data_IF_814142315800
#
_entry.id   IF_814142315800
#
_cell.length_a   1.000
_cell.length_b   1.000
_cell.length_c   1.000
_cell.angle_alpha   90.00
_cell.angle_beta   90.00
_cell.angle_gamma   90.00
#
_symmetry.space_group_name_H-M   'P 1'
#
loop_
_entity.id
_entity.type
_entity.pdbx_description
1 polymer ?
#
# COMPACT_ATOMS: atom_id res chain seq x y z
N UNK A 1 9.01 36.95 -7.87
CA UNK A 1 10.43 36.35 -8.38
C UNK A 1 9.56 35.09 -8.72
N UNK A 2 9.97 34.01 -9.92
CA UNK A 2 8.93 32.97 -10.58
C UNK A 2 9.42 31.92 -9.01
N UNK A 3 9.01 31.01 -9.04
CA UNK A 3 8.91 30.15 -8.31
C UNK A 3 9.86 28.82 -8.65
N UNK A 4 11.32 28.51 -8.29
CA UNK A 4 12.10 27.91 -9.43
C UNK A 4 11.20 25.92 -8.68
N UNK A 5 10.37 25.91 -8.19
CA UNK A 5 9.70 24.66 -7.56
C UNK A 5 8.51 25.06 -8.45
N UNK A 6 7.90 24.39 -9.67
CA UNK A 6 6.43 24.16 -9.89
C UNK A 6 6.21 22.66 -10.17
N UNK A 7 5.24 22.39 -9.05
CA UNK A 7 4.73 20.80 -8.90
C UNK A 7 3.87 20.52 -9.76
N UNK A 8 3.02 21.24 -10.92
CA UNK A 8 2.63 20.56 -11.73
C UNK A 8 3.70 20.51 -12.84
N UNK A 9 4.54 21.22 -13.43
CA UNK A 9 5.46 21.11 -14.00
C UNK A 9 6.01 19.67 -13.80
N UNK A 10 6.90 19.75 -13.01
CA UNK A 10 7.61 18.09 -12.64
C UNK A 10 6.66 16.97 -12.62
N UNK A 11 5.17 17.42 -12.53
CA UNK A 11 4.39 16.24 -12.40
C UNK A 11 4.35 15.56 -13.89
N UNK A 12 4.14 16.90 -14.91
CA UNK A 12 3.70 16.76 -16.27
C UNK A 12 4.85 16.16 -16.88
N UNK A 13 6.61 16.29 -16.00
CA UNK A 13 7.39 15.75 -16.80
C UNK A 13 8.30 14.46 -16.03
N UNK A 14 7.55 14.33 -15.25
CA UNK A 14 7.68 12.86 -14.25
C UNK A 14 8.24 11.84 -14.91
N UNK A 15 7.58 11.46 -16.28
CA UNK A 15 8.46 10.20 -17.17
C UNK A 15 9.69 9.99 -17.33
N UNK A 16 10.35 11.91 -17.17
CA UNK A 16 11.97 11.90 -17.47
C UNK A 16 12.66 11.43 -16.38
N UNK A 17 12.63 11.57 -15.05
CA UNK A 17 13.02 10.86 -13.78
C UNK A 17 12.69 9.49 -13.54
N UNK A 18 11.91 8.39 -13.78
CA UNK A 18 11.09 7.19 -13.61
C UNK A 18 12.76 6.33 -13.64
N UNK A 19 12.87 5.30 -12.78
CA UNK A 19 13.45 4.60 -12.21
C UNK A 19 13.46 3.06 -12.87
N UNK A 20 13.52 2.75 -14.14
CA UNK A 20 12.48 1.59 -14.99
C UNK A 20 13.16 0.10 -14.48
N UNK A 21 14.45 0.70 -14.11
CA UNK A 21 15.28 -1.14 -13.86
C UNK A 21 14.40 -1.26 -12.45
N UNK A 22 13.58 -0.83 -11.80
CA UNK A 22 12.80 -1.09 -10.52
C UNK A 22 11.33 -1.30 -10.95
N UNK A 23 10.98 -2.49 -10.56
CA UNK A 23 9.21 -3.16 -10.46
C UNK A 23 8.79 -2.40 -8.89
N UNK A 24 7.79 -1.74 -9.25
CA UNK A 24 7.38 -1.03 -7.54
C UNK A 24 6.19 -1.95 -7.25
N UNK A 25 5.97 -3.11 -7.89
CA UNK A 25 5.51 -3.86 -7.28
C UNK A 25 6.00 -4.97 -6.33
N UNK A 26 6.92 -5.62 -6.43
CA UNK A 26 7.47 -5.90 -5.33
C UNK A 26 8.79 -5.39 -5.44
N UNK A 27 9.82 -4.90 -4.46
CA UNK A 27 11.16 -4.72 -4.41
C UNK A 27 12.27 -5.56 -4.02
N UNK A 28 13.24 -6.55 -3.88
CA UNK A 28 13.62 -7.28 -3.16
C UNK A 28 15.19 -6.24 -2.70
N UNK A 29 16.08 -7.21 -1.89
CA UNK A 29 17.40 -7.05 -1.91
C UNK A 29 18.35 -6.82 -2.95
N UNK A 30 18.14 -7.78 -4.16
CA UNK A 30 18.79 -7.74 -5.16
C UNK A 30 18.54 -6.70 -6.37
N UNK A 31 17.24 -6.34 -6.30
CA UNK A 31 16.83 -5.33 -7.00
C UNK A 31 17.37 -3.99 -6.74
N UNK A 32 17.70 -3.34 -5.16
CA UNK A 32 17.93 -2.30 -4.23
C UNK A 32 19.83 -2.18 -4.89
N UNK A 33 20.19 -3.64 -4.49
CA UNK A 33 21.52 -3.68 -4.57
C UNK A 33 22.21 -3.66 -5.79
N UNK A 34 21.35 -3.82 -7.19
CA UNK A 34 21.95 -4.22 -8.50
C UNK A 34 21.73 -2.53 -8.72
N UNK A 35 20.66 -1.37 -8.64
CA UNK A 35 20.48 0.03 -8.56
C UNK A 35 21.90 0.43 -7.59
N UNK A 36 22.20 0.67 -6.00
CA UNK A 36 23.32 0.77 -5.41
C UNK A 36 24.68 0.82 -6.42
N UNK A 37 24.79 -0.45 -7.24
CA UNK A 37 25.94 -0.39 -7.44
C UNK A 37 25.92 0.86 -9.18
N UNK A 38 24.94 0.35 -9.50
CA UNK A 38 25.17 1.39 -11.06
C UNK A 38 25.01 2.99 -10.24
N UNK A 39 24.79 3.31 -9.47
CA UNK A 39 24.79 5.00 -8.82
C UNK A 39 25.94 5.10 -7.64
N UNK A 40 26.82 3.66 -7.32
CA UNK A 40 27.98 3.95 -6.68
C UNK A 40 29.37 4.69 -7.81
N UNK A 41 29.28 4.70 -8.98
CA UNK A 41 30.30 5.88 -9.68
C UNK A 41 29.89 7.61 -10.02
N UNK A 42 28.82 7.79 -9.16
CA UNK A 42 28.15 8.98 -9.19
C UNK A 42 28.39 10.25 -8.58
N UNK A 43 29.22 10.98 -9.08
CA UNK A 43 29.81 11.94 -7.95
C UNK A 43 28.99 12.54 -6.78
N UNK A 44 27.96 13.34 -7.75
CA UNK A 44 26.79 13.67 -6.54
C UNK A 44 25.86 13.07 -5.43
N UNK A 45 26.55 11.91 -5.18
CA UNK A 45 25.81 11.02 -4.01
C UNK A 45 27.24 10.18 -3.53
N UNK A 46 27.01 9.93 -2.36
CA UNK A 46 27.63 8.96 -1.46
C UNK A 46 26.74 7.50 -0.89
N UNK A 47 27.31 6.34 -1.23
CA UNK A 47 26.54 5.22 -0.68
C UNK A 47 27.05 4.17 0.28
N UNK A 48 27.38 4.34 1.73
CA UNK A 48 27.63 3.88 2.72
C UNK A 48 26.50 2.02 2.78
N UNK A 49 27.02 1.00 2.99
CA UNK A 49 26.58 -0.06 4.06
C UNK A 49 26.99 -0.26 5.39
N UNK A 50 25.48 0.27 6.03
CA UNK A 50 25.01 0.77 7.40
C UNK A 50 24.74 -0.54 8.05
N UNK A 51 24.40 -1.70 7.38
CA UNK A 51 24.42 -2.76 8.42
C UNK A 51 23.94 -3.92 7.17
N UNK A 52 23.43 -4.85 8.05
CA UNK A 52 22.66 -6.40 7.65
C UNK A 52 21.22 -6.76 8.49
N UNK A 53 21.03 -7.11 7.55
CA UNK A 53 19.04 -7.43 8.21
C UNK A 53 20.12 -9.12 8.80
N UNK A 54 18.69 -9.98 9.98
CA UNK A 54 19.03 -11.26 10.26
C UNK A 54 19.52 -12.39 9.53
N UNK A 55 18.99 -12.02 7.96
CA UNK A 55 19.64 -13.41 6.97
C UNK A 55 20.94 -12.85 6.18
N UNK A 56 21.44 -11.48 6.74
CA UNK A 56 22.70 -11.08 6.01
C UNK A 56 22.18 -10.24 4.55
N UNK A 57 21.69 -9.95 4.67
CA UNK A 57 21.39 -8.77 3.62
C UNK A 57 21.86 -7.61 3.94
N UNK A 58 22.65 -6.95 3.09
CA UNK A 58 22.79 -5.15 3.29
C UNK A 58 22.15 -4.37 3.16
N UNK A 59 22.15 -3.63 4.15
CA UNK A 59 21.30 -2.23 4.28
C UNK A 59 22.29 -1.29 4.19
N UNK A 60 21.68 -0.20 3.01
CA UNK A 60 22.17 0.55 2.44
C UNK A 60 21.93 1.88 2.71
N UNK A 61 22.75 3.34 2.90
CA UNK A 61 22.03 4.53 2.87
C UNK A 61 22.75 5.47 2.13
N UNK A 62 22.37 5.74 1.30
CA UNK A 62 22.47 6.92 0.26
C UNK A 62 22.34 8.51 0.79
N UNK A 63 23.51 8.84 1.04
CA UNK A 63 23.18 10.83 1.45
C UNK A 63 24.04 11.30 -0.24
N UNK A 64 22.82 12.55 -0.32
CA UNK A 64 23.16 13.72 -1.36
C UNK A 64 23.19 14.83 -0.96
N UNK A 65 23.60 15.57 -1.23
CA UNK A 65 23.97 16.97 -0.61
C UNK A 65 25.03 17.65 0.24
N UNK A 66 24.82 18.59 0.63
CA UNK A 66 26.55 19.23 1.35
C UNK A 66 25.90 20.59 2.44
N UNK A 67 24.34 20.45 2.15
CA UNK A 67 23.64 21.66 3.25
C UNK A 67 23.71 21.26 4.53
N UNK A 68 23.43 22.48 5.22
CA UNK A 68 23.35 22.12 6.88
C UNK A 68 22.12 21.70 7.53
N UNK A 69 21.52 21.62 6.35
CA UNK A 69 19.82 21.10 7.16
C UNK A 69 19.97 19.53 6.93
N UNK A 70 19.73 18.64 7.86
CA UNK A 70 20.09 17.13 7.78
C UNK A 70 18.90 16.54 7.47
N UNK A 71 18.40 15.87 6.28
CA UNK A 71 17.54 14.86 6.64
C UNK A 71 17.00 13.51 6.02
N UNK A 72 16.43 12.70 6.86
CA UNK A 72 16.45 11.16 6.95
C UNK A 72 15.46 11.00 6.40
N UNK A 73 15.10 9.76 5.19
CA UNK A 73 14.44 9.17 4.77
C UNK A 73 14.49 7.41 4.38
N UNK A 74 13.09 6.98 5.23
CA UNK A 74 13.98 5.76 4.96
C UNK A 74 12.03 5.01 4.31
N UNK A 75 12.56 3.61 3.71
CA UNK A 75 11.21 3.12 3.29
C UNK A 75 11.61 1.45 3.20
N UNK A 76 10.44 0.55 3.07
CA UNK A 76 10.55 -0.74 3.18
C UNK A 76 10.91 -1.18 4.23
N UNK A 77 10.51 -0.08 5.78
CA UNK A 77 10.57 -1.11 7.13
C UNK A 77 9.75 -2.35 7.49
N UNK A 78 8.61 -1.87 6.82
CA UNK A 78 7.79 -3.34 6.01
C UNK A 78 8.47 -3.66 5.04
N UNK A 79 8.20 -5.11 4.71
CA UNK A 79 9.02 -5.23 3.56
C UNK A 79 8.04 -5.63 2.35
N UNK A 80 6.89 -5.60 2.35
CA UNK A 80 6.06 -5.73 1.79
C UNK A 80 5.25 -4.26 1.06
N UNK A 81 5.79 -3.25 1.57
CA UNK A 81 5.27 -1.72 0.77
C UNK A 81 6.58 -1.04 0.17
N UNK A 82 7.02 -1.66 -0.95
CA UNK A 82 8.08 -0.84 -1.88
C UNK A 82 7.10 0.21 -2.42
N UNK A 83 6.35 0.82 -2.50
CA UNK A 83 6.00 2.62 -3.67
C UNK A 83 7.15 3.48 -3.17
N UNK A 84 7.23 3.65 -1.78
CA UNK A 84 8.07 4.84 -1.68
C UNK A 84 9.43 4.57 -2.03
N UNK A 85 10.25 3.08 -1.91
CA UNK A 85 11.80 2.54 -2.28
C UNK A 85 11.49 3.23 -3.89
N UNK A 86 11.08 2.88 -4.76
CA UNK A 86 10.84 2.94 -6.62
C UNK A 86 10.76 4.43 -6.48
N UNK A 87 9.88 5.20 -5.22
CA UNK A 87 9.99 7.00 -5.99
C UNK A 87 11.74 7.62 -5.46
N UNK A 88 11.94 6.85 -4.51
CA UNK A 88 13.50 7.41 -3.85
C UNK A 88 14.75 7.11 -4.94
N UNK A 89 14.26 5.67 -5.90
CA UNK A 89 15.21 5.80 -7.14
C UNK A 89 14.68 7.22 -8.22
N UNK A 90 13.27 7.29 -8.38
CA UNK A 90 12.94 8.64 -9.43
C UNK A 90 14.00 9.71 -8.91
N UNK A 91 13.78 10.14 -7.29
CA UNK A 91 14.42 11.61 -6.91
C UNK A 91 16.07 10.95 -7.13
N UNK A 92 16.62 9.83 -7.13
CA UNK A 92 18.18 9.83 -7.22
C UNK A 92 18.01 10.19 -9.08
N UNK A 93 17.34 9.81 -10.04
CA UNK A 93 17.46 10.15 -11.34
C UNK A 93 17.25 11.53 -11.39
N UNK A 94 15.74 12.19 -10.62
CA UNK A 94 16.18 13.78 -10.59
C UNK A 94 17.00 14.44 -10.88
N UNK A 95 18.05 13.84 -9.17
CA UNK A 95 19.09 14.65 -9.78
C UNK A 95 20.36 14.42 -10.12
N UNK A 96 20.12 13.16 -10.95
CA UNK A 96 21.62 13.32 -12.02
C UNK A 96 21.53 14.43 -13.12
N UNK A 97 19.74 13.96 -13.22
CA UNK A 97 19.59 14.95 -14.75
C UNK A 97 20.26 16.48 -14.48
N UNK A 98 20.65 16.85 -16.02
CA UNK A 98 21.19 18.00 -16.13
C UNK A 98 19.69 18.62 -17.04
N UNK A 99 18.94 19.09 -16.49
CA UNK A 99 17.41 19.96 -17.83
C UNK A 99 17.33 21.22 -16.97
N UNK A 100 16.37 22.12 -17.28
CA UNK A 100 15.70 23.06 -16.69
C UNK A 100 15.33 23.40 -15.15
N UNK A 101 15.72 22.23 -13.89
CA UNK A 101 15.43 22.33 -13.05
C UNK A 101 16.61 22.07 -12.36
N UNK A 102 17.65 22.52 -12.83
CA UNK A 102 18.89 22.50 -12.49
C UNK A 102 18.97 23.86 -11.22
N UNK A 103 18.30 24.72 -10.93
CA UNK A 103 18.68 26.19 -10.29
C UNK A 103 18.32 24.96 -9.01
N UNK A 104 16.72 24.29 -8.84
CA UNK A 104 16.40 23.31 -7.74
C UNK A 104 16.88 22.77 -7.43
N UNK A 105 17.76 21.43 -7.89
CA UNK A 105 18.76 20.98 -8.08
C UNK A 105 19.93 21.80 -6.93
N UNK A 106 20.70 22.50 -7.06
CA UNK A 106 21.57 23.11 -6.43
C UNK A 106 21.09 24.01 -5.18
N UNK A 107 19.64 24.44 -5.26
CA UNK A 107 19.27 24.98 -4.41
C UNK A 107 18.69 23.83 -2.89
N UNK A 108 18.35 22.83 -3.28
CA UNK A 108 17.99 21.87 -2.37
C UNK A 108 19.44 20.80 -2.19
N UNK A 109 20.58 20.53 -2.81
CA UNK A 109 21.67 20.13 -2.69
C UNK A 109 22.78 21.43 -1.79
N UNK A 110 22.98 22.71 -1.86
CA UNK A 110 23.51 23.63 -0.79
C UNK A 110 22.69 23.77 0.08
N UNK A 111 21.55 23.58 0.59
CA UNK A 111 20.62 23.40 1.78
C UNK A 111 20.69 22.63 2.67
N UNK A 112 19.96 21.81 2.12
CA UNK A 112 19.93 20.24 2.49
C UNK A 112 21.60 18.95 2.45
N UNK A 113 21.46 18.06 3.55
CA UNK A 113 22.15 16.97 3.00
C UNK A 113 21.10 15.79 3.58
N UNK A 114 20.66 14.94 2.31
CA UNK A 114 19.80 13.96 2.59
C UNK A 114 20.03 12.43 2.72
N UNK A 115 20.32 11.97 3.86
CA UNK A 115 20.20 10.42 3.77
C UNK A 115 18.67 9.48 3.39
N UNK A 116 19.46 8.75 2.61
CA UNK A 116 17.96 7.67 2.24
C UNK A 116 18.43 6.60 2.73
N UNK A 117 17.89 6.03 3.17
CA UNK A 117 17.35 4.43 3.46
C UNK A 117 16.30 3.32 2.68
N UNK A 118 16.68 3.26 1.43
CA UNK A 118 15.59 2.53 0.31
C UNK A 118 15.33 1.46 0.73
N UNK A 119 15.54 0.34 1.67
CA UNK A 119 15.16 -0.90 2.09
C UNK A 119 15.68 -0.92 3.62
N UNK A 120 14.99 -1.06 4.78
CA UNK A 120 15.24 -0.97 5.54
C UNK A 120 15.23 -2.70 6.40
N UNK A 121 14.02 -3.21 5.81
CA UNK A 121 14.14 -4.45 6.28
C UNK A 121 14.07 -5.48 4.60
N UNK A 122 15.12 -6.01 4.50
CA UNK A 122 15.25 -6.82 2.88
C UNK A 122 14.87 -7.92 3.52
N UNK A 123 14.95 -8.92 4.59
CA UNK A 123 14.26 -9.82 4.60
C UNK A 123 12.79 -10.27 4.35
N UNK A 124 12.03 -8.92 5.50
CA UNK A 124 10.80 -9.34 4.41
C UNK A 124 10.56 -8.77 3.12
N UNK A 125 11.24 -8.03 2.46
CA UNK A 125 10.97 -7.94 1.33
C UNK A 125 11.06 -8.92 0.17
N UNK A 126 12.09 -10.05 0.80
CA UNK A 126 12.39 -11.20 -0.13
C UNK A 126 11.06 -12.24 0.02
N UNK A 127 10.03 -11.73 0.97
CA UNK A 127 8.94 -12.75 1.56
C UNK A 127 7.63 -12.16 1.30
N UNK A 128 7.42 -10.45 0.42
CA UNK A 128 6.53 -9.24 0.63
C UNK A 128 5.99 -9.68 2.23
N UNK A 129 6.61 -9.49 2.93
CA UNK A 129 6.25 -9.19 4.05
C UNK A 129 5.96 -8.36 4.73
N UNK A 130 5.24 -7.75 5.98
CA UNK A 130 5.61 -6.77 6.56
C UNK A 130 6.07 -6.77 7.73
N UNK A 131 6.27 -8.33 8.50
CA UNK A 131 7.27 -8.17 9.97
C UNK A 131 8.94 -8.90 8.55
N UNK A 132 9.99 -8.77 9.67
CA UNK A 132 11.09 -8.86 9.41
C UNK A 132 11.02 -10.58 9.33
N UNK A 133 12.30 -11.25 9.11
CA UNK A 133 12.85 -12.62 9.35
C UNK A 133 12.04 -13.40 10.49
N UNK A 134 12.11 -12.84 11.32
CA UNK A 134 11.78 -13.69 12.82
C UNK A 134 10.33 -13.18 13.03
N UNK A 135 9.52 -12.52 12.45
CA UNK A 135 8.42 -12.01 12.68
C UNK A 135 7.94 -10.72 13.89
N UNK A 136 9.01 -9.86 13.77
CA UNK A 136 8.94 -8.49 14.13
C UNK A 136 9.11 -7.25 13.46
N UNK A 137 7.59 -7.18 13.43
CA UNK A 137 7.00 -5.91 13.19
C UNK A 137 8.33 -4.43 13.62
N UNK A 138 9.17 -3.86 11.96
CA UNK A 138 10.41 -3.13 12.82
C UNK A 138 9.43 -1.64 13.58
N UNK A 139 8.52 -1.86 13.20
CA UNK A 139 7.46 0.07 13.16
C UNK A 139 7.28 -0.52 14.85
N UNK A 140 7.10 -1.65 15.54
CA UNK A 140 7.02 -1.89 16.70
C UNK A 140 8.50 -2.37 17.69
N UNK A 141 9.44 -1.58 17.26
CA UNK A 141 10.95 -2.18 18.01
C UNK A 141 11.77 -1.19 18.10
N UNK A 142 10.89 0.40 18.21
CA UNK A 142 11.87 1.06 18.02
C UNK A 142 12.61 1.43 19.20
N UNK A 143 11.93 0.92 20.52
CA UNK A 143 12.41 0.83 22.18
C UNK A 143 13.23 0.40 22.50
N UNK A 144 13.13 -1.04 22.20
CA UNK A 144 13.72 -2.47 22.23
C UNK A 144 15.00 -2.65 21.44
N UNK A 145 14.84 -2.20 20.46
CA UNK A 145 15.84 -2.46 18.81
C UNK A 145 15.92 -4.07 19.15
N UNK A 146 15.37 -4.75 19.38
CA UNK A 146 16.00 -6.11 19.20
C UNK A 146 16.56 -6.57 17.93
N UNK A 147 15.92 -6.03 16.96
CA UNK A 147 16.48 -6.66 15.55
C UNK A 147 17.40 -5.89 15.00
N UNK A 148 18.66 -6.42 14.34
CA UNK A 148 19.63 -5.41 14.27
C UNK A 148 18.70 -4.77 12.95
N UNK A 149 18.20 -4.47 11.70
CA UNK A 149 17.49 -3.51 10.97
C UNK A 149 17.07 -2.25 12.28
N UNK A 150 16.18 -2.59 13.13
CA UNK A 150 15.84 -1.45 13.88
C UNK A 150 17.31 -0.47 14.70
N UNK A 151 17.91 -1.34 14.91
CA UNK A 151 19.07 -0.90 15.44
C UNK A 151 20.22 -0.17 14.43
N UNK A 152 20.03 -0.76 13.29
CA UNK A 152 20.73 0.28 12.10
C UNK A 152 20.03 1.41 12.02
N UNK A 153 18.65 1.70 11.90
CA UNK A 153 18.15 3.16 11.78
C UNK A 153 18.51 3.74 13.15
N UNK A 154 18.61 3.30 13.90
CA UNK A 154 18.92 4.52 15.43
C UNK A 154 20.05 4.86 14.71
N UNK A 155 21.49 3.43 14.95
CA UNK A 155 22.63 4.12 14.82
C UNK A 155 22.70 5.47 13.57
N UNK A 156 22.05 4.94 12.50
CA UNK A 156 21.95 6.26 11.13
C UNK A 156 21.67 7.50 11.74
N UNK A 157 20.27 7.44 12.37
CA UNK A 157 19.27 8.73 13.10
C UNK A 157 20.75 9.24 14.42
N UNK A 158 21.49 8.80 15.10
CA UNK A 158 22.22 8.87 16.35
C UNK A 158 23.38 9.91 15.26
N UNK A 159 23.54 8.81 14.36
CA UNK A 159 24.99 9.58 13.86
C UNK A 159 24.94 10.78 12.88
N UNK A 160 23.93 11.13 12.52
CA UNK A 160 23.46 12.35 11.51
C UNK A 160 22.93 13.49 12.42
N UNK A 161 21.65 13.35 13.35
CA UNK A 161 20.97 13.95 14.09
C UNK A 161 20.40 14.73 13.16
N UNK A 162 19.10 13.90 12.19
CA UNK A 162 18.19 14.79 10.91
C UNK A 162 17.55 15.49 12.04
N UNK A 163 17.50 16.88 11.54
CA UNK A 163 16.16 18.11 11.45
C UNK A 163 14.99 17.32 11.38
N UNK A 164 14.68 16.61 9.88
CA UNK A 164 13.06 16.02 9.38
C UNK A 164 13.10 14.45 9.43
N UNK A 165 12.82 13.69 9.51
CA UNK A 165 12.95 12.44 9.03
C UNK A 165 11.36 11.99 8.19
N UNK A 166 11.72 11.29 7.41
CA UNK A 166 10.69 10.53 6.44
C UNK A 166 10.39 9.47 6.87
N UNK A 167 9.27 9.26 7.28
CA UNK A 167 8.56 7.60 7.74
C UNK A 167 7.43 7.21 6.13
N UNK A 168 8.44 6.20 5.42
CA UNK A 168 7.66 5.80 4.07
C UNK A 168 6.97 4.61 4.23
N UNK A 169 5.75 4.59 4.44
CA UNK A 169 4.87 3.78 4.42
C UNK A 169 3.88 3.00 2.39
N UNK A 170 3.21 1.99 2.81
CA UNK A 170 1.95 1.67 1.83
C UNK A 170 1.22 1.76 2.91
N UNK A 171 -0.29 2.52 2.47
CA UNK A 171 -1.79 1.42 3.03
C UNK A 171 -2.47 1.11 2.18
N UNK A 172 -3.31 -0.10 2.82
CA UNK A 172 -3.94 -0.45 1.90
C UNK A 172 -5.18 0.13 1.35
N UNK A 173 -6.00 -0.36 0.15
CA UNK A 173 -6.94 0.68 -0.75
C UNK A 173 -8.40 1.06 -0.11
N UNK A 174 -8.45 0.62 1.02
CA UNK A 174 -9.66 0.80 1.88
C UNK A 174 -10.21 2.04 2.33
N UNK A 175 -8.93 2.87 1.99
CA UNK A 175 -8.73 4.26 3.13
C UNK A 175 -9.53 4.81 2.06
N UNK A 176 -10.64 5.96 2.73
CA UNK A 176 -10.89 7.19 2.58
C UNK A 176 -10.37 8.13 2.96
N UNK A 177 -10.75 9.38 1.50
CA UNK A 177 -10.35 11.08 2.76
C UNK A 177 -11.28 11.60 3.37
N UNK A 178 -11.54 11.41 4.73
CA UNK A 178 -13.07 11.36 5.31
C UNK A 178 -13.55 10.69 5.60
N UNK A 179 -15.24 11.24 5.28
CA UNK A 179 -16.54 10.77 4.64
C UNK A 179 -16.70 11.11 2.96
N UNK A 180 -15.95 11.20 2.45
CA UNK A 180 -15.81 12.30 1.11
C UNK A 180 -16.32 10.69 0.09
N UNK A 181 -16.18 9.22 0.35
CA UNK A 181 -16.18 8.80 -0.63
C UNK A 181 -14.85 8.96 -1.66
N UNK A 182 -13.81 9.48 -1.39
CA UNK A 182 -12.55 9.33 -2.38
C UNK A 182 -11.34 8.63 -1.19
N UNK A 183 -10.85 7.72 -2.68
CA UNK A 183 -9.80 7.12 -1.94
C UNK A 183 -8.62 8.04 -1.69
N UNK A 184 -8.39 7.74 -0.68
CA UNK A 184 -7.00 7.93 0.23
C UNK A 184 -5.84 7.68 -0.58
N UNK A 185 -5.34 8.83 -1.45
CA UNK A 185 -4.08 8.58 -2.18
C UNK A 185 -2.59 8.99 -1.94
N UNK A 186 -2.89 9.59 -0.91
CA UNK A 186 -1.76 10.42 0.31
C UNK A 186 -2.37 10.18 1.56
N UNK A 187 -2.00 9.79 2.29
CA UNK A 187 -2.50 9.98 3.85
C UNK A 187 -0.88 10.39 4.87
N UNK A 188 -1.03 11.52 5.63
CA UNK A 188 0.39 11.93 6.34
C UNK A 188 -0.06 12.02 7.69
N UNK A 189 0.96 11.56 8.54
CA UNK A 189 0.81 11.89 9.68
C UNK A 189 2.00 12.82 10.93
N UNK A 190 1.80 14.15 11.63
CA UNK A 190 3.16 14.25 12.10
C UNK A 190 2.80 13.32 13.85
N UNK A 191 3.36 12.49 13.53
CA UNK A 191 3.32 11.40 14.98
C UNK A 191 3.82 12.21 16.54
N UNK A 192 2.56 11.77 17.16
CA UNK A 192 2.58 12.03 18.92
C UNK A 192 3.92 11.38 19.30
N UNK A 193 4.28 12.60 20.08
CA UNK A 193 5.40 11.94 21.47
C UNK A 193 5.11 11.48 22.71
N UNK A 194 3.53 11.53 22.83
CA UNK A 194 2.71 11.28 24.65
C UNK A 194 0.99 10.65 24.01
N UNK A 195 0.25 9.84 25.07
CA UNK A 195 -0.38 9.39 24.66
C UNK A 195 -1.58 10.83 25.13
N UNK A 196 -1.61 12.22 25.62
CA UNK A 196 -2.28 12.87 25.83
C UNK A 196 -2.21 13.69 24.75
N UNK A 197 -1.41 13.38 23.35
CA UNK A 197 -0.87 14.10 21.84
C UNK A 197 -0.61 15.20 22.39
N UNK A 198 -0.16 15.82 22.81
CA UNK A 198 0.08 17.12 23.03
C UNK A 198 0.90 17.86 21.83
N UNK A 199 1.23 18.81 21.72
CA UNK A 199 2.13 19.89 20.10
C UNK A 199 2.91 20.49 20.95
N UNK A 200 4.28 20.18 21.06
CA UNK A 200 5.53 20.49 21.17
C UNK A 200 6.18 21.35 19.54
N UNK A 201 7.72 22.23 19.53
CA UNK A 201 8.01 22.54 18.61
C UNK A 201 8.63 21.29 18.04
N UNK A 202 8.87 20.50 17.94
CA UNK A 202 9.38 19.20 17.03
C UNK A 202 7.94 18.82 16.62
N UNK A 203 6.90 18.73 17.01
CA UNK A 203 5.36 18.01 16.33
C UNK A 203 5.04 18.89 15.60
N UNK A 204 5.04 20.52 15.70
CA UNK A 204 4.79 21.62 15.80
C UNK A 204 5.15 21.81 13.83
N UNK A 205 6.58 21.58 14.08
CA UNK A 205 7.34 21.65 12.75
C UNK A 205 7.23 20.47 11.49
N UNK A 206 6.38 19.54 12.12
CA UNK A 206 6.08 18.15 11.31
C UNK A 206 4.33 18.43 10.86
N UNK A 207 3.74 19.11 11.60
CA UNK A 207 2.52 19.69 11.03
C UNK A 207 3.04 20.68 10.39
N UNK A 208 3.37 21.73 10.31
CA UNK A 208 3.88 22.65 9.67
C UNK A 208 4.26 22.11 8.28
N UNK A 209 5.08 21.21 8.25
CA UNK A 209 5.82 20.89 6.91
C UNK A 209 4.87 19.71 6.34
N UNK A 210 3.47 18.94 6.76
CA UNK A 210 2.88 17.92 6.49
C UNK A 210 1.66 19.09 5.76
N UNK A 211 1.21 20.10 6.56
CA UNK A 211 0.28 21.42 5.55
C UNK A 211 0.36 21.93 4.46
N UNK A 212 2.16 21.90 4.91
CA UNK A 212 2.78 22.47 3.17
C UNK A 212 3.12 21.44 2.20
N UNK A 213 3.11 20.29 1.98
CA UNK A 213 3.28 19.55 1.65
C UNK A 213 1.94 19.04 0.73
N UNK A 214 0.97 18.65 2.06
CA UNK A 214 -0.75 18.77 1.28
C UNK A 214 -1.31 20.55 0.26
N UNK A 215 -0.25 21.09 0.34
CA UNK A 215 -1.29 22.49 -0.07
C UNK A 215 -0.07 21.91 -1.93
N UNK A 216 0.96 21.60 -1.66
CA UNK A 216 1.59 21.46 -3.41
C UNK A 216 1.09 19.92 -3.92
N UNK A 217 0.53 19.29 -3.04
CA UNK A 217 -0.20 17.67 -3.37
C UNK A 217 -1.76 18.11 -4.10
N UNK A 218 -2.29 18.84 -3.21
CA UNK A 218 -3.69 19.35 -3.80
C UNK A 218 -3.75 19.91 -4.89
N UNK A 219 -2.73 20.52 -5.41
CA UNK A 219 -3.04 21.05 -7.08
C UNK A 219 -2.75 19.85 -7.87
N UNK A 220 -2.51 18.57 -7.47
CA UNK A 220 -2.26 17.43 -8.62
C UNK A 220 -3.16 16.20 -8.07
N UNK A 221 -3.90 16.06 -6.95
CA UNK A 221 -5.11 14.92 -6.51
C UNK A 221 -5.77 16.01 -6.08
N UNK A 222 -6.99 16.95 -6.22
CA UNK A 222 -7.75 17.64 -5.31
C UNK A 222 -8.75 16.31 -4.40
N UNK A 223 -8.30 17.06 -3.01
CA UNK A 223 -9.58 16.11 -2.13
C UNK A 223 -9.12 14.51 -2.06
N UNK A 224 -7.90 14.21 -2.48
CA UNK A 224 -7.67 13.04 -2.42
C UNK A 224 -6.01 12.52 -1.48
N UNK A 225 -6.11 13.81 -0.46
CA UNK A 225 -5.12 13.57 0.42
C UNK A 225 -5.72 13.74 1.84
N UNK A 226 -5.30 12.53 2.59
CA UNK A 226 -5.81 12.44 4.10
C UNK A 226 -4.93 12.94 4.90
N UNK A 227 -5.26 12.40 6.84
CA UNK A 227 -4.21 12.65 7.57
C UNK A 227 -4.46 11.55 8.15
N UNK A 228 -3.41 10.53 8.66
CA UNK A 228 -3.08 9.25 9.30
C UNK A 228 -3.78 9.55 10.63
N UNK A 229 -4.55 8.49 11.69
CA UNK A 229 -4.88 8.45 12.43
C UNK A 229 -3.34 8.70 13.61
N UNK A 230 -3.60 9.52 14.70
CA UNK A 230 -2.34 10.14 15.90
C UNK A 230 -2.57 9.70 16.87
N UNK A 231 -2.74 8.27 17.14
CA UNK A 231 -2.85 7.62 18.64
C UNK A 231 -1.12 7.18 18.55
N UNK A 232 -0.86 7.31 19.85
CA UNK A 232 0.47 7.44 20.43
C UNK A 232 0.86 5.59 20.43
N UNK A 233 1.66 5.57 19.87
CA UNK A 233 2.31 3.99 19.60
C UNK A 233 3.74 4.11 20.23
N UNK A 234 4.30 4.16 21.39
CA UNK A 234 5.44 4.64 21.87
C UNK A 234 6.51 3.39 21.25
N UNK A 235 6.28 2.22 20.36
CA UNK A 235 7.06 1.61 19.96
C UNK A 235 7.68 2.03 18.64
N UNK A 236 6.47 2.85 17.92
CA UNK A 236 7.03 3.37 16.41
C UNK A 236 8.46 4.02 16.38
N UNK A 237 8.82 3.94 15.37
CA UNK A 237 9.82 4.90 14.70
C UNK A 237 9.54 6.87 14.94
N UNK A 238 8.40 6.61 14.37
CA UNK A 238 7.97 7.85 14.08
C UNK A 238 7.47 9.07 15.51
N UNK A 239 7.02 7.92 16.72
CA UNK A 239 6.87 8.77 18.06
C UNK A 239 8.13 8.91 18.74
N UNK A 240 9.07 7.51 18.62
CA UNK A 240 10.29 7.98 19.71
C UNK A 240 11.05 9.13 18.86
N UNK A 241 10.95 9.13 17.35
CA UNK A 241 12.29 10.03 16.70
C UNK A 241 11.50 11.72 17.21
N UNK A 242 10.05 11.64 17.38
CA UNK A 242 9.19 12.81 17.89
C UNK A 242 9.91 12.90 19.15
N UNK A 243 9.82 12.15 20.18
CA UNK A 243 10.34 12.21 21.37
C UNK A 243 11.38 12.60 21.48
N UNK A 244 12.80 11.89 20.74
CA UNK A 244 13.84 12.87 20.58
C UNK A 244 14.09 13.85 19.68
N UNK A 245 13.31 14.59 19.87
CA UNK A 245 13.32 15.85 19.10
C UNK A 245 13.95 16.14 17.88
N UNK A 246 13.46 14.78 16.97
CA UNK A 246 13.78 14.64 15.10
C UNK A 246 11.93 15.38 14.68
N UNK A 247 11.92 15.95 13.69
CA UNK A 247 10.28 16.29 13.64
C UNK A 247 10.84 14.98 12.27
N UNK A 248 9.66 14.17 12.59
CA UNK A 248 8.56 13.17 11.87
C UNK A 248 7.78 13.43 11.13
N UNK A 249 7.46 13.26 9.80
CA UNK A 249 6.81 13.24 8.79
C UNK A 249 6.80 11.25 8.39
N UNK A 250 5.18 10.80 8.71
CA UNK A 250 4.38 9.64 8.33
C UNK A 250 4.10 9.82 6.99
N UNK A 251 4.55 9.74 5.83
CA UNK A 251 3.57 9.38 4.76
C UNK A 251 3.28 7.95 4.00
N UNK A 252 2.07 7.78 4.15
CA UNK A 252 1.14 6.49 3.67
C UNK A 252 0.92 6.52 2.09
N UNK A 253 1.69 5.28 1.43
CA UNK A 253 1.12 5.37 -0.03
C UNK A 253 0.14 4.70 -0.11
N UNK A 254 -1.17 5.50 -0.30
CA UNK A 254 -2.33 5.03 -0.62
C UNK A 254 -2.81 4.68 -1.99
N UNK A 255 -3.99 4.56 -2.47
CA UNK A 255 -4.91 3.93 -3.57
C UNK A 255 -5.35 5.16 -3.80
N UNK A 256 -5.46 5.05 -5.76
CA UNK A 256 -6.29 5.62 -6.42
C UNK A 256 -7.21 4.96 -7.40
N UNK A 257 -8.39 5.08 -7.15
CA UNK A 257 -9.21 4.32 -8.00
C UNK A 257 -8.67 4.55 -9.73
N UNK A 258 -8.34 2.84 -10.24
CA UNK A 258 -7.30 2.68 -11.72
C UNK A 258 -6.29 2.63 -11.41
N UNK A 259 -5.96 3.02 -10.39
CA UNK A 259 -4.07 2.96 -10.28
C UNK A 259 -4.03 1.88 -9.52
N UNK A 260 -3.85 0.37 -10.27
CA UNK A 260 -4.03 -0.86 -9.70
C UNK A 260 -2.29 -1.14 -9.39
N UNK A 261 -1.36 -0.71 -10.09
CA UNK A 261 -0.16 -0.92 -9.98
C UNK A 261 0.46 0.41 -9.17
N UNK A 262 0.17 1.39 -8.62
CA UNK A 262 0.38 2.01 -8.13
C UNK A 262 1.64 3.17 -8.36
N UNK A 263 1.24 3.09 -10.14
CA UNK A 263 1.81 4.33 -10.96
C UNK A 263 1.96 5.83 -10.13
N UNK A 264 0.27 6.22 -10.28
CA UNK A 264 0.28 7.64 -9.92
C UNK A 264 0.46 7.73 -8.01
N UNK A 265 0.49 6.78 -7.23
CA UNK A 265 1.06 6.86 -6.10
C UNK A 265 2.72 7.14 -6.22
N UNK A 266 3.25 5.86 -6.74
CA UNK A 266 4.47 6.25 -6.72
C UNK A 266 4.83 7.33 -6.85
N UNK A 267 4.59 8.30 -8.25
CA UNK A 267 4.41 9.67 -8.73
C UNK A 267 4.40 10.52 -7.75
N UNK A 268 2.97 10.22 -6.66
CA UNK A 268 2.89 11.37 -5.70
C UNK A 268 3.46 11.44 -5.01
N UNK A 269 4.74 10.16 -4.28
CA UNK A 269 5.60 10.07 -3.03
C UNK A 269 6.71 10.65 -3.56
N UNK A 270 6.93 10.76 -5.05
CA UNK A 270 8.04 11.27 -5.81
C UNK A 270 7.81 13.10 -5.09
N UNK A 271 7.22 13.62 -5.78
CA UNK A 271 6.52 14.81 -5.29
C UNK A 271 6.30 15.28 -3.98
N UNK A 272 5.82 14.81 -3.02
CA UNK A 272 5.47 15.03 -1.96
C UNK A 272 6.77 15.05 -1.47
N UNK A 273 7.98 14.24 -1.44
CA UNK A 273 9.23 14.60 -0.81
C UNK A 273 9.85 15.41 -1.53
N UNK A 274 9.86 15.68 -2.65
CA UNK A 274 10.59 16.72 -3.49
C UNK A 274 9.68 18.74 -2.86
N UNK A 275 8.83 18.01 -2.51
CA UNK A 275 8.20 19.32 -2.28
C UNK A 275 8.33 19.65 -0.57
N UNK A 276 8.25 18.52 -0.02
CA UNK A 276 8.92 18.63 1.58
C UNK A 276 10.76 19.32 1.25
N UNK A 277 11.19 18.74 0.59
CA UNK A 277 12.26 19.16 0.58
C UNK A 277 12.77 20.84 0.31
N UNK A 278 11.84 20.98 -0.99
CA UNK A 278 11.83 22.63 -1.02
C UNK A 278 11.23 23.76 0.02
N UNK A 279 10.40 22.88 0.73
CA UNK A 279 9.55 24.04 1.61
C UNK A 279 10.73 23.71 2.92
N UNK A 280 11.08 22.91 3.16
CA UNK A 280 12.86 22.91 3.65
C UNK A 280 13.70 23.51 3.83
N UNK A 281 14.00 23.26 2.53
CA UNK A 281 15.29 24.21 2.02
C UNK A 281 15.09 25.96 2.14
N UNK A 282 13.96 26.70 1.81
CA UNK A 282 13.20 27.61 1.44
C UNK A 282 12.39 28.21 2.89
N UNK A 283 12.53 27.49 4.30
CA UNK A 283 11.10 27.33 5.07
C UNK A 283 9.90 27.77 4.78
N UNK A 284 9.53 27.40 3.61
CA UNK A 284 7.96 27.96 3.71
C UNK A 284 7.13 26.86 4.45
N UNK A 285 7.77 25.92 4.94
CA UNK A 285 6.24 25.36 6.06
C UNK A 285 5.61 26.29 7.24
N UNK A 286 6.92 26.91 7.62
CA UNK A 286 6.61 28.02 8.53
C UNK A 286 5.72 28.92 8.52
N UNK A 287 5.57 29.00 7.46
CA UNK A 287 4.24 30.14 7.22
C UNK A 287 2.55 29.09 7.01
N UNK A 288 3.31 27.64 7.72
CA UNK A 288 1.92 27.18 7.69
C UNK A 288 1.68 26.92 9.27
N UNK A 289 0.26 26.47 9.75
CA UNK A 289 -0.17 26.80 11.13
C UNK A 289 -0.78 25.18 11.66
N UNK A 290 -0.68 24.87 12.62
CA UNK A 290 -1.08 23.75 12.90
C UNK A 290 -2.57 23.17 12.68
N UNK A 291 -3.80 24.85 12.30
CA UNK A 291 -5.23 24.33 11.87
C UNK A 291 -4.98 24.14 10.19
N UNK A 292 -4.01 24.35 9.84
CA UNK A 292 -3.78 23.96 8.46
C UNK A 292 -3.69 22.67 8.36
N UNK A 293 -2.92 22.29 9.21
CA UNK A 293 -2.70 20.83 9.50
C UNK A 293 -4.07 19.90 9.64
N UNK A 294 -4.76 20.72 10.68
CA UNK A 294 -5.78 19.52 11.06
C UNK A 294 -7.27 20.14 10.32
N UNK A 295 -7.07 21.06 9.29
CA UNK A 295 -7.76 20.81 7.56
C UNK A 295 -7.86 19.52 7.26
N UNK A 296 -7.13 18.61 7.20
CA UNK A 296 -7.13 17.92 6.45
C UNK A 296 -7.61 16.87 6.91
N UNK A 297 -8.32 15.91 6.36
CA UNK A 297 -9.45 15.22 6.92
C UNK A 297 -8.55 13.58 7.10
N UNK A 298 -9.45 13.34 8.05
CA UNK A 298 -8.85 12.35 8.74
C UNK A 298 -9.17 11.06 7.52
N UNK A 299 -8.08 10.26 7.47
CA UNK A 299 -8.49 8.49 6.90
C UNK A 299 -9.77 7.74 7.34
N UNK A 300 -10.15 7.49 6.78
CA UNK A 300 -11.50 6.19 7.51
C UNK A 300 -11.28 5.28 6.12
N UNK A 301 -11.63 3.80 7.09
CA UNK A 301 -11.83 2.44 6.30
C UNK A 301 -13.60 2.30 5.62
N UNK A 302 -13.39 3.46 4.38
CA UNK A 302 -15.59 3.06 3.75
C UNK A 302 -15.07 2.65 2.39
N UNK A 303 -13.96 1.77 1.80
CA UNK A 303 -14.01 1.56 0.06
C UNK A 303 -14.01 0.48 0.50
N UNK A 304 -14.23 -0.07 -0.23
CA UNK A 304 -14.21 -1.72 -0.62
C UNK A 304 -13.91 -1.84 -2.20
N UNK A 305 -13.52 -3.16 -1.94
CA UNK A 305 -12.63 -4.08 -3.29
C UNK A 305 -14.15 -3.83 -4.62
N UNK A 306 -15.02 -4.66 -3.91
CA UNK A 306 -16.75 -4.61 -4.37
C UNK A 306 -17.84 -4.25 -3.44
N UNK A 307 -18.48 -3.57 -3.94
CA UNK A 307 -19.93 -3.31 -2.98
C UNK A 307 -20.98 -3.61 -4.15
N UNK A 308 -21.41 -4.71 -3.69
CA UNK A 308 -22.80 -5.23 -4.37
C UNK A 308 -23.76 -4.58 -3.29
N UNK A 309 -24.92 -3.98 -3.75
CA UNK A 309 -26.14 -3.38 -3.47
C UNK A 309 -27.13 -4.09 -3.38
N UNK A 310 -28.31 -4.02 -2.40
CA UNK A 310 -29.82 -4.50 -2.71
C UNK A 310 -30.22 -5.69 -3.02
N UNK A 311 -29.26 -6.59 -2.38
CA UNK A 311 -29.75 -7.70 -2.69
C UNK A 311 -30.76 -8.14 -1.57
N UNK A 312 -31.69 -9.48 -2.21
CA UNK A 312 -32.07 -10.24 -1.16
C UNK A 312 -31.67 -11.31 -0.85
N UNK A 313 -31.25 -11.39 0.54
CA UNK A 313 -30.75 -12.47 1.47
C UNK A 313 -32.45 -12.83 1.98
N UNK A 314 -32.48 -14.86 2.14
CA UNK A 314 -33.34 -15.64 2.20
C UNK A 314 -32.61 -16.48 3.33
N UNK A 315 -33.03 -16.06 4.87
CA UNK A 315 -32.95 -17.12 6.03
C UNK A 315 -33.96 -17.62 6.66
N UNK A 316 -34.31 -18.89 6.78
CA UNK A 316 -35.58 -19.48 7.70
C UNK A 316 -36.91 -19.01 7.56
N UNK A 317 -37.52 -18.84 5.40
CA UNK A 317 -38.49 -17.96 5.56
C UNK A 317 -38.74 -17.32 5.85
N UNK A 318 -37.82 -15.91 5.43
CA UNK A 318 -37.88 -14.36 5.61
C UNK A 318 -36.79 -14.05 4.85
N UNK A 319 -37.04 -12.74 3.95
CA UNK A 319 -36.29 -12.20 3.60
C UNK A 319 -35.74 -11.05 3.77
N UNK A 320 -34.63 -10.45 3.58
CA UNK A 320 -34.17 -9.31 4.24
C UNK A 320 -33.29 -8.54 2.88
N UNK A 321 -33.61 -7.51 3.16
CA UNK A 321 -32.61 -6.23 1.93
C UNK A 321 -30.97 -6.15 2.87
N UNK A 322 -30.39 -6.40 1.99
CA UNK A 322 -28.87 -6.14 2.50
C UNK A 322 -27.57 -5.80 1.12
N UNK A 323 -27.12 -4.72 1.55
CA UNK A 323 -25.51 -4.85 0.49
C UNK A 323 -24.18 -5.62 1.51
N UNK A 324 -23.30 -5.85 0.64
CA UNK A 324 -22.02 -6.84 0.79
C UNK A 324 -21.16 -6.17 0.42
N UNK A 325 -20.24 -6.23 1.26
CA UNK A 325 -18.73 -5.05 1.02
C UNK A 325 -17.66 -6.04 0.99
N UNK A 326 -16.51 -6.21 0.08
CA UNK A 326 -16.03 -7.21 -0.28
C UNK A 326 -14.77 -6.57 -0.31
N UNK A 327 -13.59 -7.45 0.57
CA UNK A 327 -12.58 -7.30 0.19
C UNK A 327 -11.31 -7.79 -0.22
N UNK A 328 -9.99 -8.02 -1.27
CA UNK A 328 -9.33 -8.35 -2.12
C UNK A 328 -8.00 -8.05 -0.85
N UNK A 329 -7.53 -9.19 -0.45
CA UNK A 329 -6.25 -9.39 0.46
C UNK A 329 -5.62 -9.72 -0.42
N UNK A 330 -4.35 -8.91 -0.53
CA UNK A 330 -2.98 -9.36 -1.61
C UNK A 330 -2.31 -10.01 -1.06
N UNK A 331 -1.65 -11.29 -1.56
CA UNK A 331 -0.91 -12.31 -1.26
C UNK A 331 -0.01 -12.34 -2.19
N UNK A 332 1.29 -12.88 -1.83
CA UNK A 332 2.35 -13.20 -2.71
C UNK A 332 2.63 -14.56 -2.36
N UNK A 333 2.80 -15.13 -4.09
CA UNK A 333 3.05 -16.82 -3.44
C UNK A 333 4.51 -16.99 -4.09
N UNK A 334 5.16 -17.33 -3.15
CA UNK A 334 6.81 -17.39 -3.30
C UNK A 334 7.12 -18.38 -4.33
N UNK A 335 6.69 -19.24 -4.35
CA UNK A 335 7.13 -20.45 -5.36
C UNK A 335 7.04 -19.92 -6.47
N UNK A 336 5.57 -19.81 -6.96
CA UNK A 336 5.43 -18.76 -8.52
C UNK A 336 5.74 -17.55 -8.93
N UNK A 337 6.33 -17.02 -7.90
CA UNK A 337 6.86 -15.30 -7.93
C UNK A 337 5.18 -15.07 -8.47
N UNK A 338 4.20 -14.98 -7.96
CA UNK A 338 3.31 -14.56 -7.80
C UNK A 338 2.17 -14.02 -7.17
N UNK A 339 1.52 -12.62 -7.32
CA UNK A 339 0.38 -12.07 -6.72
C UNK A 339 -0.97 -12.84 -6.94
N UNK A 340 -1.67 -12.83 -5.56
CA UNK A 340 -3.15 -13.07 -5.93
C UNK A 340 -3.43 -12.64 -5.01
N UNK A 341 -4.99 -12.62 -5.08
CA UNK A 341 -6.03 -12.07 -3.77
C UNK A 341 -6.71 -12.96 -3.01
N UNK A 342 -6.91 -13.15 -1.92
CA UNK A 342 -8.38 -13.81 -1.23
C UNK A 342 -8.95 -12.88 -1.08
N UNK A 343 -10.28 -12.94 -1.70
CA UNK A 343 -11.53 -11.92 -1.37
C UNK A 343 -12.42 -12.52 -0.21
N UNK A 344 -12.85 -11.40 0.91
CA UNK A 344 -13.52 -12.49 1.95
C UNK A 344 -14.85 -11.15 1.89
N UNK A 345 -15.56 -11.36 2.40
CA UNK A 345 -16.97 -10.69 2.73
C UNK A 345 -16.47 -9.90 3.95
N UNK A 346 -16.18 -8.46 3.89
CA UNK A 346 -16.17 -7.81 5.17
C UNK A 346 -17.22 -7.27 6.02
N UNK A 347 -18.20 -6.94 4.94
CA UNK A 347 -19.50 -6.16 5.76
C UNK A 347 -20.94 -6.65 4.79
N UNK A 348 -22.02 -6.67 6.18
CA UNK A 348 -22.87 -6.86 5.65
C UNK A 348 -24.46 -6.36 6.24
N UNK A 349 -25.30 -5.90 5.45
CA UNK A 349 -25.79 -4.76 5.57
C UNK A 349 -26.53 -3.08 4.91
N UNK A 350 -26.60 -2.20 6.21
CA UNK A 350 -26.65 -1.07 5.27
C UNK A 350 -25.22 -0.21 5.10
N UNK A 351 -24.90 -0.18 3.91
CA UNK A 351 -23.66 0.27 3.74
C UNK A 351 -23.82 1.60 2.83
N UNK A 352 -24.60 2.04 2.94
CA UNK A 352 -25.13 3.37 2.26
C UNK A 352 -23.85 4.55 2.37
N UNK A 353 -23.65 4.29 3.50
CA UNK A 353 -22.13 5.70 3.80
C UNK A 353 -21.18 4.82 2.83
N UNK A 354 -20.82 4.31 2.26
CA UNK A 354 -19.46 3.13 2.01
C UNK A 354 -19.61 3.41 0.71
N UNK A 355 -18.55 2.40 -0.19
CA UNK A 355 -18.11 2.83 -1.40
C UNK A 355 -17.59 1.77 -1.56
N UNK A 356 -17.43 1.58 -3.37
CA UNK A 356 -17.12 0.62 -4.19
C UNK A 356 -15.70 1.35 -4.97
N UNK A 357 -14.64 0.14 -4.92
CA UNK A 357 -14.08 0.20 -6.35
C UNK A 357 -14.62 -0.01 -7.24
N UNK A 358 -15.11 -1.52 -7.68
CA UNK A 358 -16.38 -1.45 -8.37
C UNK A 358 -17.48 -1.41 -7.25
N UNK A 359 -18.67 -0.96 -8.11
CA UNK A 359 -19.79 -1.35 -7.59
C UNK A 359 -21.05 -1.74 -8.56
N UNK A 360 -21.66 -2.46 -7.82
CA UNK A 360 -22.93 -3.27 -8.71
C UNK A 360 -24.37 -3.13 -7.91
N UNK A 361 -25.35 -2.78 -8.62
CA UNK A 361 -26.69 -2.20 -8.15
C UNK A 361 -27.17 -4.23 -8.46
N UNK A 362 -27.43 -5.16 -7.87
CA UNK A 362 -28.17 -6.33 -7.90
C UNK A 362 -29.61 -6.27 -7.18
N UNK A 363 -30.64 -5.28 -7.56
CA UNK A 363 -32.09 -4.96 -6.87
C UNK A 363 -32.83 -6.23 -7.28
N UNK A 364 -33.60 -6.69 -6.37
CA UNK A 364 -34.17 -8.27 -6.83
C UNK A 364 -33.86 -9.81 -7.10
N UNK A 365 -32.29 -9.23 -7.04
CA UNK A 365 -31.38 -10.88 -7.06
C UNK A 365 -31.54 -11.39 -5.78
N UNK A 366 -31.60 -12.97 -5.73
CA UNK A 366 -31.38 -13.31 -4.74
C UNK A 366 -29.77 -13.88 -4.48
N UNK A 367 -29.03 -13.52 -3.10
CA UNK A 367 -27.49 -13.73 -3.07
C UNK A 367 -28.25 -15.25 -2.35
N UNK A 368 -26.92 -15.99 -2.47
CA UNK A 368 -26.97 -17.49 -2.01
C UNK A 368 -25.32 -18.02 -2.02
N UNK A 369 -25.02 -18.73 -0.88
CA UNK A 369 -23.42 -19.29 -1.37
C UNK A 369 -23.82 -19.83 -2.43
N UNK A 370 -22.51 -19.75 -2.95
CA UNK A 370 -21.82 -20.56 -4.32
C UNK A 370 -21.93 -22.12 -3.88
N UNK A 371 -21.68 -23.00 -4.86
CA UNK A 371 -21.92 -24.59 -4.73
C UNK A 371 -20.52 -24.93 -4.68
N UNK A 372 -20.24 -26.04 -4.51
CA UNK A 372 -19.09 -26.62 -4.25
C UNK A 372 -19.69 -28.27 -5.16
N UNK A 373 -18.77 -28.40 -6.32
CA UNK A 373 -18.78 -29.63 -7.17
C UNK A 373 -18.37 -30.90 -6.32
N UNK A 374 -18.98 -31.47 -6.06
CA UNK A 374 -19.25 -32.83 -5.10
C UNK A 374 -18.32 -33.95 -6.00
N UNK A 375 -18.07 -34.09 -7.28
CA UNK A 375 -17.32 -35.07 -8.14
C UNK A 375 -16.01 -34.35 -7.86
N UNK A 376 -15.00 -35.42 -7.27
CA UNK A 376 -13.57 -35.79 -6.93
C UNK A 376 -12.75 -35.20 -8.78
N UNK A 377 -11.88 -34.78 -8.56
CA UNK A 377 -10.97 -34.43 -9.79
C UNK A 377 -9.36 -34.87 -9.19
N UNK A 378 -8.92 -36.01 -10.43
CA UNK A 378 -7.57 -36.56 -9.66
C UNK A 378 -6.56 -35.46 -10.54
N UNK A 379 -6.87 -34.26 -11.29
CA UNK A 379 -6.27 -33.59 -11.89
C UNK A 379 -7.31 -31.79 -11.92
N UNK A 380 -6.10 -30.94 -12.61
CA UNK A 380 -7.10 -29.93 -12.51
C UNK A 380 -7.41 -30.02 -14.30
N UNK A 381 -9.07 -29.31 -13.73
CA UNK A 381 -9.72 -29.78 -15.23
C UNK A 381 -9.83 -28.86 -16.26
N UNK A 382 -10.08 -28.98 -17.42
CA UNK A 382 -9.14 -27.98 -18.91
C UNK A 382 -10.49 -27.09 -18.22
N UNK A 383 -10.00 -25.52 -19.18
CA UNK A 383 -10.93 -25.26 -19.04
C UNK A 383 -12.54 -24.33 -19.46
N UNK A 384 -12.44 -25.51 -20.35
CA UNK A 384 -13.98 -25.50 -20.91
C UNK A 384 -15.01 -26.29 -20.15
N UNK A 385 -14.18 -27.34 -19.01
CA UNK A 385 -15.10 -28.09 -17.98
C UNK A 385 -15.28 -26.73 -16.68
N UNK A 386 -13.95 -25.89 -16.60
CA UNK A 386 -13.81 -25.11 -15.58
C UNK A 386 -15.06 -23.98 -15.72
N UNK A 387 -15.38 -23.92 -17.25
CA UNK A 387 -16.47 -22.97 -17.38
C UNK A 387 -17.77 -23.08 -17.70
N UNK A 388 -18.16 -24.66 -17.89
CA UNK A 388 -19.20 -25.09 -17.18
C UNK A 388 -19.86 -25.73 -15.40
N UNK A 389 -18.95 -25.77 -15.35
CA UNK A 389 -19.03 -26.01 -13.41
C UNK A 389 -19.19 -24.98 -13.01
N UNK A 390 -18.91 -23.19 -13.44
CA UNK A 390 -18.66 -22.25 -13.27
C UNK A 390 -20.54 -21.77 -13.48
N UNK A 391 -20.57 -22.13 -14.72
CA UNK A 391 -22.21 -21.57 -15.31
C UNK A 391 -23.24 -22.58 -14.71
N UNK A 392 -22.72 -23.46 -14.39
CA UNK A 392 -23.98 -24.35 -13.21
C UNK A 392 -23.79 -23.87 -11.99
N UNK A 393 -23.54 -22.66 -11.68
CA UNK A 393 -23.86 -22.13 -9.84
C UNK A 393 -22.57 -22.53 -9.12
N UNK A 394 -21.16 -23.51 -9.68
CA UNK A 394 -19.85 -23.91 -8.55
C UNK A 394 -18.69 -22.69 -8.85
N UNK A 395 -18.02 -21.98 -7.79
CA UNK A 395 -17.09 -21.60 -7.50
C UNK A 395 -15.92 -22.18 -7.17
N UNK A 396 -15.90 -23.56 -6.89
CA UNK A 396 -15.24 -24.06 -6.28
C UNK A 396 -15.54 -26.21 -6.89
N UNK A 397 -13.82 -26.54 -6.91
CA UNK A 397 -14.29 -28.14 -6.95
C UNK A 397 -13.29 -28.95 -5.80
N UNK A 398 -13.49 -30.11 -5.59
CA UNK A 398 -12.90 -31.11 -5.03
C UNK A 398 -12.15 -31.57 -5.84
N UNK A 399 -10.66 -31.81 -5.13
CA UNK A 399 -9.58 -32.37 -5.47
C UNK A 399 -8.72 -33.02 -5.11
N UNK A 400 -7.60 -33.95 -5.25
CA UNK A 400 -7.12 -35.33 -4.67
C UNK A 400 -6.23 -33.77 -4.03
N UNK A 401 -6.11 -33.82 -2.39
CA UNK A 401 -4.78 -33.13 -2.45
C UNK A 401 -3.24 -33.71 -2.48
N UNK A 402 -3.15 -34.62 -3.41
CA UNK A 402 -1.74 -34.68 -4.07
C UNK A 402 -1.13 -34.14 -5.19
N UNK A 403 -2.50 -34.13 -5.94
CA UNK A 403 -2.65 -32.93 -7.19
C UNK A 403 -2.69 -31.40 -7.03
N UNK A 404 -2.79 -31.02 -5.58
CA UNK A 404 -2.49 -29.86 -5.14
C UNK A 404 -1.22 -29.61 -5.53
N UNK A 405 -0.36 -28.36 -6.14
CA UNK A 405 0.76 -27.93 -6.00
C UNK A 405 1.32 -26.05 -5.15
N UNK A 406 0.19 -26.13 -5.67
CA UNK A 406 0.41 -24.20 -5.21
C UNK A 406 -1.00 -23.67 -4.15
N UNK A 407 -0.80 -22.46 -3.50
CA UNK A 407 -1.96 -22.05 -2.83
C UNK A 407 -2.77 -21.24 -3.42
N UNK A 408 -2.28 -21.15 -4.69
CA UNK A 408 -3.38 -20.52 -5.66
C UNK A 408 -2.79 -20.99 -6.96
N UNK A 409 -4.47 -20.55 -7.98
CA UNK A 409 -3.83 -20.83 -9.53
C UNK A 409 -4.54 -19.75 -10.51
N UNK A 410 -3.84 -20.01 -11.70
CA UNK A 410 -4.22 -18.80 -12.83
C UNK A 410 -5.25 -19.61 -13.67
N UNK A 411 -6.63 -19.83 -12.60
CA UNK A 411 -7.55 -20.66 -12.98
C UNK A 411 -9.18 -19.51 -12.27
N UNK A 412 -10.34 -19.55 -12.70
CA UNK A 412 -11.22 -18.89 -12.12
C UNK A 412 -11.88 -19.77 -11.12
N UNK A 413 -11.46 -21.05 -10.64
CA UNK A 413 -11.75 -21.37 -9.95
C UNK A 413 -11.17 -22.19 -8.62
N UNK A 414 -11.62 -22.02 -7.27
CA UNK A 414 -11.23 -22.40 -6.06
C UNK A 414 -11.09 -24.22 -6.22
N UNK A 415 -10.01 -24.62 -5.04
CA UNK A 415 -10.04 -26.05 -5.08
C UNK A 415 -10.65 -26.52 -3.53
N UNK A 416 -11.16 -27.10 -3.25
CA UNK A 416 -11.24 -27.56 -1.70
C UNK A 416 -10.28 -29.15 -1.87
N UNK A 417 -9.27 -29.48 -1.11
CA UNK A 417 -8.70 -30.59 -0.77
C UNK A 417 -9.69 -31.24 -0.20
N UNK A 418 -9.70 -32.54 -1.08
CA UNK A 418 -10.85 -33.52 -0.65
C UNK A 418 -11.17 -34.44 0.43
N UNK A 419 -10.37 -33.78 1.10
CA UNK A 419 -9.63 -34.30 2.78
C UNK A 419 -10.26 -33.64 4.15
N UNK A 420 -10.80 -32.15 3.23
CA UNK A 420 -11.22 -31.18 3.70
C UNK A 420 -12.42 -31.30 4.08
N UNK A 421 -13.10 -30.55 5.20
CA UNK A 421 -14.84 -30.66 4.86
C UNK A 421 -14.83 -28.90 5.35
N UNK A 422 -15.82 -28.65 3.79
CA UNK A 422 -15.73 -26.74 4.01
C UNK A 422 -17.08 -26.74 3.73
N UNK A 423 -17.89 -25.76 3.46
CA UNK A 423 -18.76 -25.09 2.95
C UNK A 423 -18.92 -23.72 2.80
N UNK A 424 -19.32 -23.37 1.81
CA UNK A 424 -19.75 -21.86 1.50
C UNK A 424 -21.04 -21.41 2.72
N UNK A 425 -20.07 -19.85 2.81
CA UNK A 425 -21.54 -19.21 3.93
C UNK A 425 -21.20 -18.09 3.54
N UNK A 426 -22.49 -17.00 3.96
CA UNK A 426 -22.69 -15.40 3.75
C UNK A 426 -22.10 -15.22 5.37
N UNK A 427 -21.28 -14.57 5.41
CA UNK A 427 -21.02 -14.20 6.56
C UNK A 427 -19.63 -12.69 6.13
N UNK A 428 -19.50 -11.93 7.72
CA UNK A 428 -18.33 -11.54 7.82
C UNK A 428 -16.77 -12.70 7.92
N UNK A 429 -15.67 -11.76 7.18
CA UNK A 429 -14.84 -12.97 6.94
C UNK A 429 -14.69 -14.04 6.36
N UNK A 430 -15.35 -14.37 5.92
CA UNK A 430 -15.91 -15.89 5.32
C UNK A 430 -15.58 -15.50 3.38
N UNK A 431 -15.09 -16.56 2.99
CA UNK A 431 -14.70 -16.33 1.78
C UNK A 431 -15.60 -16.03 0.79
N UNK A 432 -15.27 -15.24 0.01
CA UNK A 432 -16.26 -14.41 -0.90
C UNK A 432 -16.67 -14.98 -1.96
N UNK A 433 -17.46 -15.83 -2.09
CA UNK A 433 -17.79 -17.12 -3.00
C UNK A 433 -19.55 -16.94 -3.57
N UNK A 434 -20.48 -16.80 -4.04
CA UNK A 434 -21.60 -16.61 -4.26
C UNK A 434 -22.12 -16.64 -5.44
N UNK A 435 -23.77 -17.19 -5.04
CA UNK A 435 -24.23 -17.09 -6.73
C UNK A 435 -25.52 -16.19 -6.24
N UNK A 436 -25.82 -15.39 -7.42
CA UNK A 436 -26.79 -14.28 -7.35
C UNK A 436 -27.94 -14.78 -8.76
N UNK A 437 -29.24 -15.20 -8.03
CA UNK A 437 -30.39 -15.36 -8.66
C UNK A 437 -31.49 -14.31 -9.05
N UNK A 438 -31.95 -14.10 -10.14
CA UNK A 438 -33.09 -13.31 -10.90
C UNK A 438 -33.99 -14.68 -11.09
N UNK A 439 -35.30 -14.18 -10.49
CA UNK A 439 -36.83 -15.30 -10.65
C UNK A 439 -36.51 -16.86 -11.66
N UNK A 440 -35.28 -17.19 -10.22
CA UNK A 440 -34.60 -18.77 -10.14
C UNK A 440 -33.87 -18.71 -11.11
N UNK A 441 -33.15 -17.94 -11.68
CA UNK A 441 -32.54 -17.92 -12.94
C UNK A 441 -30.79 -17.70 -12.37
N UNK A 442 -29.78 -18.61 -12.41
CA UNK A 442 -28.29 -17.52 -12.48
C UNK A 442 -27.81 -16.78 -13.08
N UNK A 443 -27.14 -15.44 -12.65
CA UNK A 443 -26.80 -14.32 -13.17
C UNK A 443 -25.82 -13.95 -13.25
N UNK A 444 -25.15 -14.14 -11.84
CA UNK A 444 -24.11 -13.71 -11.47
C UNK A 444 -23.13 -14.48 -10.52
N UNK A 445 -22.33 -15.06 -10.72
CA UNK A 445 -21.32 -15.05 -9.20
C UNK A 445 -19.82 -14.01 -8.98
N UNK A 446 -19.89 -14.47 -7.61
CA UNK A 446 -18.43 -14.00 -7.34
C UNK A 446 -17.72 -15.11 -7.00
N UNK A 447 -16.52 -15.33 -7.54
CA UNK A 447 -15.28 -16.44 -7.50
C UNK A 447 -14.30 -15.51 -6.41
N UNK A 448 -13.85 -15.78 -5.03
CA UNK A 448 -12.71 -15.12 -4.79
C UNK A 448 -13.01 -13.69 -4.67
N UNK A 449 -14.09 -13.04 -4.49
CA UNK A 449 -14.11 -11.58 -4.33
C UNK A 449 -14.03 -10.70 -6.05
N UNK A 450 -14.13 -11.87 -6.61
CA UNK A 450 -14.90 -11.26 -8.38
C UNK A 450 -15.48 -11.42 -9.01
N UNK A 451 -16.52 -10.82 -9.47
CA UNK A 451 -17.81 -10.71 -9.83
C UNK A 451 -17.71 -11.19 -11.01
N UNK A 452 -18.73 -12.15 -11.63
CA UNK A 452 -19.13 -12.46 -12.93
C UNK A 452 -20.68 -12.49 -13.54
N UNK A 453 -20.52 -11.80 -14.79
CA UNK A 453 -21.99 -12.45 -15.32
C UNK A 453 -21.43 -13.91 -15.97
N UNK A 454 -23.02 -14.66 -15.57
CA UNK A 454 -22.53 -15.86 -16.54
C UNK A 454 -23.23 -15.89 -18.00
N UNK A 455 -24.00 -14.86 -18.45
CA UNK A 455 -24.36 -14.79 -19.43
C UNK A 455 -23.04 -14.55 -20.96
N UNK A 456 -22.32 -13.91 -20.14
CA UNK A 456 -20.97 -13.18 -20.90
C UNK A 456 -20.07 -13.75 -20.12
N UNK A 457 -20.02 -14.52 -19.48
CA UNK A 457 -18.75 -15.68 -18.51
C UNK A 457 -17.95 -15.37 -19.64
N UNK A 458 -16.72 -14.98 -19.04
CA UNK A 458 -15.20 -14.96 -19.79
C UNK A 458 -14.26 -15.86 -18.61
N UNK A 459 -13.22 -16.62 -19.11
CA UNK A 459 -12.83 -17.13 -18.10
C UNK A 459 -10.90 -16.26 -17.45
N UNK A 460 -11.48 -14.57 -17.06
CA UNK A 460 -10.33 -13.64 -17.12
C UNK A 460 -10.25 -13.00 -16.10
N UNK A 461 -10.90 -13.85 -14.93
CA UNK A 461 -10.15 -14.01 -13.75
C UNK A 461 -9.36 -15.31 -12.76
N UNK A 462 -8.34 -14.97 -13.45
CA UNK A 462 -6.78 -15.84 -12.66
C UNK A 462 -6.36 -15.85 -11.05
N UNK A 463 -7.23 -16.05 -10.67
CA UNK A 463 -7.53 -15.86 -9.20
C UNK A 463 -7.80 -17.07 -8.79
N UNK A 464 -7.84 -18.38 -8.75
CA UNK A 464 -8.58 -19.08 -8.06
C UNK A 464 -7.77 -19.84 -6.68
N UNK A 465 -8.04 -19.96 -5.65
CA UNK A 465 -7.49 -20.00 -4.54
C UNK A 465 -7.56 -21.67 -3.87
N UNK A 466 -6.49 -22.59 -2.90
CA UNK A 466 -6.99 -23.77 -2.09
C UNK A 466 -7.56 -23.15 -0.79
N UNK A 467 -8.12 -23.49 -0.60
CA UNK A 467 -9.64 -23.65 0.62
C UNK A 467 -8.43 -24.26 1.42
N UNK A 468 -8.33 -23.90 2.61
CA UNK A 468 -6.99 -24.07 3.54
C UNK A 468 -7.92 -23.97 4.67
#
# INVERSE_FOLDING_TARGET
MDTIFSEIEIFEQYNNYVENEIDQIRITNSDVTKLVQKYSSKEFLRIEKVGESIEKREIYCITIGKGRRILLAWSQMHGDEPTATAAIFDLLKFFERNDKYNDLREELLNKLTIYFIPLLNPDGAEGYKRENKISVDLNRDSLKTVTPEAKVLWEVANKVKPEFAFNLHDQNSYYTVGRTGKSSAISMLAPPFNYENTINETRKKSMQLIASINKSIQKLIPNQVARYKDDHEPRSFGDTFTANSISSVLIESGFAIGDRNKSLIRKLNFIALLAGFYSISTNEYLKMTETDYYSIPENQTMLFDLLIRNLVYKTNGQEFRVDLGINREKKFCKELNKFYCKGKIMEVGDLSSFVGINEVDLSGYEVRPAKIFEKEFSELPSNEEIRQIITSGHSTIKIDPFAIRHTFLEKPINLLPSNLKYEHSIGIEELANLSFYQNDQLKYMVINGFICPIENYSNSILNGIVIS
#
